data_IF_894176614342
#
_entry.id   IF_894176614342
#
_cell.length_a   1.000
_cell.length_b   1.000
_cell.length_c   1.000
_cell.angle_alpha   90.00
_cell.angle_beta   90.00
_cell.angle_gamma   90.00
#
_symmetry.space_group_name_H-M   'P 1'
#
loop_
_entity.id
_entity.type
_entity.pdbx_description
1 polymer ?
#
# COMPACT_ATOMS: atom_id res chain seq x y z
N UNK A 1 12.26 -0.78 -39.91
CA UNK A 1 11.90 -1.80 -39.47
C UNK A 1 12.07 -1.78 -38.16
N UNK A 2 10.83 -1.69 -37.46
CA UNK A 2 10.75 -1.25 -35.51
C UNK A 2 9.79 -2.60 -35.01
N UNK A 3 11.46 -3.16 -34.93
CA UNK A 3 10.84 -4.36 -33.94
C UNK A 3 11.12 -4.53 -32.59
N UNK A 4 10.31 -3.22 -31.84
CA UNK A 4 10.44 -2.68 -30.65
C UNK A 4 9.97 -4.86 -30.01
N UNK A 5 10.87 -4.93 -29.22
CA UNK A 5 10.76 -6.24 -28.82
C UNK A 5 9.67 -6.16 -27.42
N UNK A 6 8.42 -7.26 -27.81
CA UNK A 6 7.11 -7.43 -26.80
C UNK A 6 7.62 -7.35 -25.69
N UNK A 7 8.96 -8.01 -25.52
CA UNK A 7 9.73 -8.27 -23.81
C UNK A 7 9.78 -6.58 -23.53
N UNK A 8 10.72 -5.77 -24.12
CA UNK A 8 11.30 -4.09 -23.63
C UNK A 8 9.64 -3.50 -23.59
N UNK A 9 8.98 -3.67 -24.42
CA UNK A 9 7.54 -2.33 -23.62
C UNK A 9 7.00 -3.32 -22.57
N UNK A 10 7.00 -4.56 -22.67
CA UNK A 10 6.60 -5.13 -21.13
C UNK A 10 7.33 -5.07 -19.91
N UNK A 11 8.41 -4.79 -19.92
CA UNK A 11 9.17 -4.80 -18.96
C UNK A 11 9.22 -3.28 -18.35
N UNK A 12 9.59 -2.29 -19.43
CA UNK A 12 9.05 -1.02 -19.17
C UNK A 12 7.44 -0.23 -18.26
N UNK A 13 6.36 -1.23 -18.36
CA UNK A 13 5.17 -1.62 -18.04
C UNK A 13 4.96 -2.10 -16.68
N UNK A 14 5.96 -2.94 -16.33
CA UNK A 14 6.14 -3.60 -15.04
C UNK A 14 7.09 -2.62 -14.14
N UNK A 15 8.33 -2.31 -15.00
CA UNK A 15 8.51 -1.32 -13.88
C UNK A 15 8.21 0.38 -13.43
N UNK A 16 7.37 0.22 -14.24
CA UNK A 16 6.19 1.66 -14.38
C UNK A 16 5.16 1.39 -12.92
N UNK A 17 4.94 -0.21 -12.91
CA UNK A 17 3.66 -0.14 -11.84
C UNK A 17 4.21 -0.17 -10.57
N UNK A 18 5.28 -1.04 -10.47
CA UNK A 18 6.07 -0.90 -9.13
C UNK A 18 6.99 0.28 -8.52
N UNK A 19 6.93 0.94 -9.72
CA UNK A 19 7.46 2.79 -9.01
C UNK A 19 6.21 3.43 -8.39
N UNK A 20 4.56 3.43 -9.54
CA UNK A 20 3.87 3.62 -8.52
C UNK A 20 3.21 3.16 -7.51
N UNK A 21 3.35 1.74 -7.53
CA UNK A 21 3.45 1.56 -5.70
C UNK A 21 3.50 1.73 -4.89
N UNK A 22 5.41 1.99 -5.00
CA UNK A 22 6.00 1.91 -4.46
C UNK A 22 5.83 4.06 -3.59
N UNK A 23 5.67 4.93 -4.88
CA UNK A 23 5.31 6.34 -4.70
C UNK A 23 3.96 6.43 -3.66
N UNK A 24 2.79 5.25 -3.96
CA UNK A 24 1.51 5.57 -3.15
C UNK A 24 1.75 4.67 -1.66
N UNK A 25 2.70 3.88 -1.13
CA UNK A 25 2.88 3.38 -0.14
C UNK A 25 3.62 4.85 0.54
N UNK A 26 4.63 5.30 -0.40
CA UNK A 26 5.20 6.46 0.43
C UNK A 26 4.80 7.54 0.72
N UNK A 27 3.90 7.83 -0.18
CA UNK A 27 2.91 9.23 0.08
C UNK A 27 1.82 8.76 1.46
N UNK A 28 1.67 6.85 1.17
CA UNK A 28 0.54 6.74 3.13
C UNK A 28 1.40 7.10 4.26
N UNK A 29 2.80 6.60 3.95
CA UNK A 29 3.19 6.86 5.21
C UNK A 29 3.98 8.60 5.73
N UNK A 30 3.83 9.44 4.54
CA UNK A 30 4.23 10.26 4.73
C UNK A 30 2.89 11.27 5.54
N UNK A 31 1.64 10.76 4.58
CA UNK A 31 0.27 11.59 5.36
C UNK A 31 0.06 10.77 7.29
N UNK A 32 0.43 9.63 7.16
CA UNK A 32 0.30 9.03 8.37
C UNK A 32 1.23 9.34 9.44
N UNK A 33 2.14 9.83 9.34
CA UNK A 33 3.25 10.49 10.06
C UNK A 33 2.78 11.88 10.57
N UNK A 34 2.83 12.75 9.26
CA UNK A 34 2.08 13.89 9.93
C UNK A 34 0.39 13.85 10.66
N UNK A 35 -0.38 12.81 10.23
CA UNK A 35 -1.77 12.76 11.16
C UNK A 35 -1.22 11.88 12.27
N UNK A 36 0.26 11.38 13.09
CA UNK A 36 0.66 11.13 14.23
C UNK A 36 1.03 12.22 15.04
N UNK A 37 1.67 12.82 14.65
CA UNK A 37 2.08 14.26 15.23
C UNK A 37 1.34 15.27 15.41
N UNK A 38 0.24 15.60 14.58
CA UNK A 38 -0.76 16.19 15.22
C UNK A 38 -2.01 16.19 15.36
N UNK A 39 -2.68 16.95 16.17
CA UNK A 39 -3.91 16.87 17.14
C UNK A 39 -5.13 17.23 15.90
N UNK A 40 -4.46 17.63 14.42
CA UNK A 40 -5.66 17.78 13.45
C UNK A 40 -6.32 16.57 13.38
N UNK A 41 -7.67 17.19 13.19
CA UNK A 41 -8.83 15.67 12.91
C UNK A 41 -9.14 15.63 11.24
N UNK A 42 -8.25 16.85 10.29
CA UNK A 42 -8.40 16.55 9.40
C UNK A 42 -7.21 15.57 8.36
N UNK A 43 -6.07 15.92 9.14
CA UNK A 43 -4.64 15.09 9.22
C UNK A 43 -5.09 13.54 8.80
N UNK A 44 -5.79 13.29 10.53
CA UNK A 44 -6.04 12.19 10.57
C UNK A 44 -7.28 11.18 9.68
N UNK A 45 -8.22 12.11 9.44
CA UNK A 45 -9.28 11.78 8.44
C UNK A 45 -8.43 11.32 6.61
N UNK A 46 -7.93 12.58 6.31
CA UNK A 46 -7.29 11.97 5.34
C UNK A 46 -6.55 11.11 4.82
N UNK A 47 -5.39 10.98 6.00
CA UNK A 47 -4.31 10.12 5.76
C UNK A 47 -5.17 8.64 6.10
N UNK A 48 -6.11 8.26 6.72
CA UNK A 48 -6.52 7.33 7.32
C UNK A 48 -7.49 6.64 5.96
N UNK A 49 -8.06 7.86 4.88
CA UNK A 49 -8.96 7.54 3.87
C UNK A 49 -7.68 7.58 2.77
N UNK A 50 -6.87 7.67 2.53
CA UNK A 50 -5.57 8.15 1.32
C UNK A 50 -5.09 5.78 1.45
N UNK A 51 -4.49 5.98 3.30
CA UNK A 51 -4.02 4.26 3.27
C UNK A 51 -5.06 3.55 2.84
N UNK A 52 -6.34 3.71 2.99
CA UNK A 52 -7.40 2.80 2.92
C UNK A 52 -7.55 2.07 1.62
N UNK A 53 -7.14 3.17 0.77
CA UNK A 53 -7.88 3.38 -0.79
C UNK A 53 -6.27 2.38 -1.18
N UNK A 54 -5.40 3.01 -0.68
CA UNK A 54 -4.05 2.05 -1.43
C UNK A 54 -4.50 0.77 -1.13
N UNK A 55 -4.59 0.18 0.30
CA UNK A 55 -4.59 -0.78 0.84
C UNK A 55 -5.50 -1.83 0.11
N UNK A 56 -6.99 -1.47 -0.13
CA UNK A 56 -8.06 -1.70 -1.01
C UNK A 56 -7.46 -2.46 -2.59
N UNK A 57 -6.50 -1.46 -2.91
CA UNK A 57 -6.60 -1.73 -4.61
C UNK A 57 -5.05 -2.55 -4.72
N UNK A 58 -4.15 -2.93 -3.31
CA UNK A 58 -3.60 -3.99 -3.41
C UNK A 58 -4.42 -4.97 -3.19
N UNK A 59 -5.36 -5.20 -2.34
CA UNK A 59 -5.93 -6.50 -2.27
C UNK A 59 -6.45 -6.75 -3.72
N UNK A 60 -7.65 -6.01 -4.52
CA UNK A 60 -7.84 -6.57 -5.37
C UNK A 60 -6.59 -7.02 -6.52
N UNK A 61 -5.48 -6.39 -6.82
CA UNK A 61 -4.10 -6.88 -7.48
C UNK A 61 -3.94 -7.92 -6.87
N UNK A 62 -3.75 -8.29 -5.56
CA UNK A 62 -3.15 -9.49 -4.78
C UNK A 62 -3.92 -10.74 -5.34
N UNK A 63 -5.22 -10.68 -5.66
CA UNK A 63 -6.74 -11.49 -5.56
C UNK A 63 -6.58 -11.65 -7.44
N UNK A 64 -5.69 -11.27 -8.47
CA UNK A 64 -5.93 -11.24 -9.43
C UNK A 64 -5.22 -12.84 -9.75
N UNK A 65 -5.85 -13.48 -10.50
CA UNK A 65 -5.13 -15.22 -11.10
C UNK A 65 -4.36 -14.85 -11.71
N UNK A 66 -3.44 -14.19 -12.59
CA UNK A 66 -2.39 -13.73 -13.46
C UNK A 66 -1.11 -13.18 -12.76
N UNK A 67 -1.80 -12.74 -10.92
CA UNK A 67 -0.74 -12.43 -10.17
C UNK A 67 0.45 -13.24 -9.86
N UNK A 68 1.40 -12.62 -10.19
CA UNK A 68 2.89 -13.35 -10.59
C UNK A 68 3.23 -13.89 -9.28
N UNK A 69 3.19 -13.56 -8.09
CA UNK A 69 3.09 -13.78 -6.85
C UNK A 69 2.94 -15.22 -6.66
N UNK A 70 3.47 -15.54 -5.67
CA UNK A 70 3.31 -16.95 -5.01
C UNK A 70 2.02 -17.55 -4.05
N UNK A 71 1.29 -17.88 -4.37
CA UNK A 71 -0.04 -18.17 -3.70
C UNK A 71 0.11 -17.80 -1.93
N UNK A 72 1.32 -18.44 -1.40
CA UNK A 72 1.39 -18.16 -0.01
C UNK A 72 1.67 -16.78 0.46
N UNK A 73 2.30 -15.79 -0.61
CA UNK A 73 2.95 -14.50 -0.27
C UNK A 73 1.83 -13.53 -0.29
N UNK A 74 0.89 -14.08 -1.73
CA UNK A 74 -0.47 -13.73 -1.65
C UNK A 74 -1.19 -13.46 -0.59
N UNK A 75 -1.55 -14.61 0.18
CA UNK A 75 -2.37 -14.39 1.05
C UNK A 75 -1.73 -14.13 2.55
N UNK A 76 -0.47 -14.12 2.92
CA UNK A 76 0.57 -13.38 3.43
C UNK A 76 0.03 -11.70 3.46
N UNK A 77 0.25 -11.06 2.49
CA UNK A 77 0.35 -9.86 2.18
C UNK A 77 -1.05 -9.37 2.22
N UNK A 78 -2.18 -10.52 1.95
CA UNK A 78 -3.85 -9.47 1.94
C UNK A 78 -4.44 -9.63 3.58
N UNK A 79 -3.74 -10.65 4.48
CA UNK A 79 -3.77 -10.73 5.76
C UNK A 79 -3.25 -9.56 6.28
N UNK A 80 -1.99 -9.23 5.55
CA UNK A 80 -1.23 -7.44 6.51
C UNK A 80 -2.45 -6.65 6.21
N UNK A 81 -2.49 -6.44 4.65
CA UNK A 81 -3.58 -5.48 4.59
C UNK A 81 -5.08 -5.12 5.21
N UNK A 82 -5.82 -6.48 5.72
CA UNK A 82 -6.86 -6.91 6.17
C UNK A 82 -6.66 -6.36 7.59
N UNK A 83 -5.25 -6.40 8.54
CA UNK A 83 -4.73 -5.69 9.67
C UNK A 83 -4.88 -4.44 9.62
N UNK A 84 -4.25 -3.79 8.75
CA UNK A 84 -3.76 -2.64 8.45
C UNK A 84 -5.63 -1.71 8.59
N UNK A 85 -6.62 -2.63 7.72
CA UNK A 85 -7.07 -1.53 7.22
C UNK A 85 -8.63 -1.86 8.32
N UNK A 86 -8.73 -2.61 9.38
CA UNK A 86 -9.07 -2.98 10.61
C UNK A 86 -8.37 -1.50 11.49
N UNK A 87 -7.03 -1.94 11.47
CA UNK A 87 -6.24 -0.55 12.21
C UNK A 87 -6.80 0.59 12.44
N UNK A 88 -6.97 1.08 10.48
CA UNK A 88 -7.37 2.27 10.26
C UNK A 88 -9.07 2.75 10.62
N UNK A 89 -9.53 1.22 10.85
CA UNK A 89 -11.21 1.78 11.50
C UNK A 89 -10.90 2.07 13.04
N UNK A 90 -10.24 1.42 13.88
CA UNK A 90 -10.24 1.54 14.86
C UNK A 90 -9.51 2.70 15.28
N UNK A 91 -8.42 3.64 14.44
CA UNK A 91 -8.14 4.88 14.73
C UNK A 91 -9.33 5.87 14.79
N UNK A 92 -10.02 5.45 13.49
CA UNK A 92 -11.23 6.34 12.66
C UNK A 92 -12.10 6.24 14.26
N UNK A 93 -12.44 5.24 14.82
CA UNK A 93 -13.45 5.40 16.05
C UNK A 93 -12.74 6.13 16.95
N UNK A 94 -11.72 6.72 17.34
CA UNK A 94 -10.91 6.90 18.35
C UNK A 94 -10.47 5.72 19.07
N UNK A 95 -10.40 4.24 18.50
CA UNK A 95 -10.30 3.43 19.76
C UNK A 95 -8.68 2.89 19.60
N UNK A 96 -8.24 3.54 18.95
CA UNK A 96 -6.78 3.22 18.69
C UNK A 96 -5.83 4.19 18.29
N UNK A 97 -4.67 4.53 18.56
CA UNK A 97 -3.60 5.70 18.02
C UNK A 97 -2.19 5.00 17.08
N UNK A 98 -2.77 3.65 16.70
CA UNK A 98 -1.40 3.00 16.33
C UNK A 98 -0.69 3.27 15.06
N UNK A 99 -0.69 4.74 14.58
CA UNK A 99 -0.17 5.11 13.46
C UNK A 99 0.88 4.47 13.23
N UNK A 100 2.42 4.34 14.10
CA UNK A 100 3.58 3.46 14.18
C UNK A 100 3.33 2.37 13.30
N UNK A 101 2.29 1.35 14.37
CA UNK A 101 2.26 0.42 13.80
C UNK A 101 2.21 0.10 12.13
N UNK A 102 1.20 0.88 11.91
CA UNK A 102 0.72 1.23 10.22
C UNK A 102 1.80 1.42 9.46
N UNK A 103 3.07 2.57 9.76
CA UNK A 103 3.90 2.94 9.12
C UNK A 103 4.86 2.07 9.23
N UNK A 104 5.02 1.31 9.96
CA UNK A 104 6.31 0.28 9.96
C UNK A 104 5.90 -0.63 9.32
N UNK A 105 4.78 -1.15 9.11
CA UNK A 105 4.60 -2.28 8.06
C UNK A 105 4.35 -2.33 6.78
N UNK A 106 3.64 -0.68 6.81
CA UNK A 106 3.72 -0.36 5.37
C UNK A 106 5.30 0.18 4.65
N UNK A 107 6.17 0.39 5.42
CA UNK A 107 7.26 0.89 5.12
C UNK A 107 8.34 -0.61 4.57
N UNK A 108 8.12 -1.38 5.72
CA UNK A 108 8.39 -3.26 5.02
C UNK A 108 8.45 -3.30 3.77
N UNK A 109 6.61 -3.01 3.64
CA UNK A 109 6.03 -3.69 2.20
C UNK A 109 6.71 -2.69 1.51
N UNK A 110 6.72 -1.63 1.61
CA UNK A 110 7.15 -0.67 0.08
C UNK A 110 9.01 -0.75 0.02
N UNK A 111 9.67 -1.17 0.88
CA UNK A 111 11.17 -1.18 0.74
C UNK A 111 11.16 -2.70 0.10
N UNK A 112 10.24 -3.82 0.40
CA UNK A 112 10.43 -5.18 -0.25
C UNK A 112 10.03 -5.01 -1.60
N UNK A 113 9.43 -3.71 -2.09
CA UNK A 113 9.20 -3.46 -3.99
C UNK A 113 10.43 -3.36 -4.05
N UNK A 114 10.85 -4.47 -4.91
CA UNK A 114 12.80 -4.31 -5.79
C UNK A 114 12.30 -3.94 -7.16
#
# INVERSE_FOLDING_TARGET
MYQFSYAEIMEDGVANAKDRERQALTKSIELLAEAKDSSSQRHTIEALFYTRRVWIRFIEDLKQPDNQLAMELRANLISIAIWILKECELIRKRQSTNFQGIIDVTTIIRDGLK
#
